data_IF_365329450838
#
_entry.id   IF_365329450838
#
_cell.length_a   1.000
_cell.length_b   1.000
_cell.length_c   1.000
_cell.angle_alpha   90.00
_cell.angle_beta   90.00
_cell.angle_gamma   90.00
#
_symmetry.space_group_name_H-M   'P 1'
#
loop_
_entity.id
_entity.type
_entity.pdbx_description
1 polymer ?
#
# COMPACT_ATOMS: atom_id res chain seq x y z
N UNK A 1 -25.10 48.48 -24.87
CA UNK A 1 -25.75 48.30 -23.76
C UNK A 1 -26.04 46.92 -23.88
N UNK A 2 -25.44 45.96 -24.18
CA UNK A 2 -24.93 44.74 -22.88
C UNK A 2 -25.87 43.98 -22.18
N UNK A 3 -24.89 42.80 -22.13
CA UNK A 3 -26.06 41.41 -21.78
C UNK A 3 -25.87 40.47 -22.83
N UNK A 4 -25.10 39.54 -23.13
CA UNK A 4 -24.99 38.50 -22.27
C UNK A 4 -25.94 37.29 -22.21
N UNK A 5 -25.66 36.14 -22.92
CA UNK A 5 -25.89 35.11 -23.22
C UNK A 5 -24.55 34.22 -23.01
N UNK A 6 -23.48 33.39 -22.16
CA UNK A 6 -22.71 33.03 -22.14
C UNK A 6 -22.98 31.29 -22.04
N UNK A 7 -23.19 30.73 -22.95
CA UNK A 7 -23.41 28.93 -23.20
C UNK A 7 -21.78 29.11 -23.70
N UNK A 8 -21.13 28.26 -22.76
CA UNK A 8 -19.98 27.50 -23.03
C UNK A 8 -19.96 26.81 -21.42
N UNK A 9 -20.55 26.17 -20.89
CA UNK A 9 -19.92 25.05 -19.73
C UNK A 9 -18.76 24.55 -20.73
N UNK A 10 -18.02 24.91 -20.61
CA UNK A 10 -16.08 24.17 -20.52
C UNK A 10 -15.95 23.60 -19.27
N UNK A 11 -17.11 22.12 -19.72
CA UNK A 11 -16.56 21.01 -18.28
C UNK A 11 -15.39 20.91 -18.20
N UNK A 12 -14.33 21.45 -17.70
CA UNK A 12 -13.24 20.83 -17.41
C UNK A 12 -13.17 19.91 -16.45
N UNK A 13 -13.72 19.11 -17.14
CA UNK A 13 -13.45 17.34 -16.40
C UNK A 13 -13.01 16.88 -17.15
N UNK A 14 -12.21 17.01 -17.79
CA UNK A 14 -11.69 16.24 -19.20
C UNK A 14 -10.21 15.27 -17.95
N UNK A 15 -10.77 14.81 -17.42
CA UNK A 15 -9.54 13.36 -16.40
C UNK A 15 -9.69 12.24 -16.81
N UNK A 16 -10.47 12.12 -18.30
CA UNK A 16 -10.98 10.71 -19.05
C UNK A 16 -10.06 10.17 -19.43
N UNK A 17 -9.24 10.26 -19.73
CA UNK A 17 -8.06 9.42 -21.41
C UNK A 17 -6.60 9.67 -20.51
N UNK A 18 -6.25 7.79 -20.39
CA UNK A 18 -4.89 7.63 -20.54
C UNK A 18 -4.02 7.91 -21.31
N UNK A 19 -3.16 8.28 -21.43
CA UNK A 19 -2.13 8.92 -22.72
C UNK A 19 -2.21 8.07 -23.83
N UNK A 20 -2.26 6.64 -23.36
CA UNK A 20 -2.56 5.42 -23.91
C UNK A 20 -3.62 5.30 -25.00
N UNK A 21 -4.66 5.54 -23.80
CA UNK A 21 -6.35 5.41 -23.87
C UNK A 21 -6.65 6.95 -24.13
N UNK A 22 -7.23 7.75 -25.32
CA UNK A 22 -7.67 8.62 -25.43
C UNK A 22 -9.17 8.09 -25.55
N UNK A 23 -9.74 7.27 -26.05
CA UNK A 23 -11.20 7.34 -26.19
C UNK A 23 -11.42 6.55 -25.09
N UNK A 24 -10.88 5.98 -23.98
CA UNK A 24 -10.94 5.41 -22.69
C UNK A 24 -11.93 4.33 -22.96
N UNK A 25 -11.45 3.34 -23.52
CA UNK A 25 -12.11 1.87 -24.17
C UNK A 25 -11.60 1.19 -22.75
N UNK A 26 -10.95 1.53 -21.70
CA UNK A 26 -10.61 0.34 -21.00
C UNK A 26 -10.65 0.74 -20.09
N UNK A 27 -11.91 0.91 -19.33
CA UNK A 27 -12.48 1.09 -18.21
C UNK A 27 -11.66 0.55 -16.55
N UNK A 28 -11.66 -0.61 -17.25
CA UNK A 28 -10.95 -1.12 -15.46
C UNK A 28 -9.18 -0.95 -15.64
N UNK A 29 -9.00 -0.78 -16.92
CA UNK A 29 -7.58 -0.21 -16.86
C UNK A 29 -7.54 0.96 -16.36
N UNK A 30 -8.22 1.95 -16.07
CA UNK A 30 -8.29 3.41 -15.70
C UNK A 30 -8.64 3.16 -14.32
N UNK A 31 -9.60 2.31 -13.85
CA UNK A 31 -9.72 1.72 -12.61
C UNK A 31 -7.72 1.45 -11.65
N UNK A 32 -7.81 0.87 -12.23
CA UNK A 32 -6.43 0.09 -11.59
C UNK A 32 -5.35 1.36 -12.17
N UNK A 33 -5.38 2.22 -13.18
CA UNK A 33 -4.23 3.44 -13.11
C UNK A 33 -4.58 4.26 -11.68
N UNK A 34 -6.19 4.61 -12.01
CA UNK A 34 -6.45 5.62 -10.82
C UNK A 34 -5.96 4.65 -9.18
N UNK A 35 -6.11 3.83 -8.70
CA UNK A 35 -5.27 3.25 -7.78
C UNK A 35 -4.02 3.03 -7.86
N UNK A 36 -2.72 3.18 -8.49
CA UNK A 36 -1.80 3.52 -8.55
C UNK A 36 -1.19 4.81 -8.69
N UNK A 37 -2.22 5.87 -8.86
CA UNK A 37 -1.81 6.86 -8.90
C UNK A 37 -2.03 7.22 -7.01
N UNK A 38 -3.34 6.69 -6.59
CA UNK A 38 -3.34 7.23 -5.28
C UNK A 38 -2.15 6.30 -4.74
N UNK A 39 -1.73 5.27 -4.67
CA UNK A 39 -0.82 4.98 -4.15
C UNK A 39 0.33 5.34 -3.94
N UNK A 40 1.26 6.13 -5.43
CA UNK A 40 1.93 7.07 -5.42
C UNK A 40 1.74 8.34 -4.79
N UNK A 41 0.51 8.71 -4.71
CA UNK A 41 0.30 10.01 -3.58
C UNK A 41 0.36 9.49 -2.25
N UNK A 42 -0.02 8.47 -1.45
CA UNK A 42 -0.32 8.24 -0.26
C UNK A 42 0.92 8.73 0.42
N UNK A 43 0.24 9.84 1.63
CA UNK A 43 0.78 10.31 2.47
C UNK A 43 1.61 9.94 3.82
N UNK A 44 1.02 8.70 3.73
CA UNK A 44 1.90 7.87 5.01
C UNK A 44 1.77 6.41 4.59
N UNK A 45 2.27 5.31 4.67
CA UNK A 45 2.58 3.97 5.20
C UNK A 45 0.94 3.18 6.17
N UNK A 46 0.34 3.90 6.60
CA UNK A 46 -1.09 3.37 6.61
C UNK A 46 -2.09 3.43 5.79
N UNK A 47 -2.27 4.84 4.82
CA UNK A 47 -2.51 4.92 3.64
C UNK A 47 -2.28 3.92 2.08
N UNK A 48 -0.99 3.81 2.21
CA UNK A 48 -0.57 3.09 1.44
C UNK A 48 -0.55 1.14 1.53
N UNK A 49 -0.86 0.94 2.81
CA UNK A 49 -1.24 -0.39 3.33
C UNK A 49 -3.31 -0.40 3.18
N UNK A 50 -3.61 0.46 3.38
CA UNK A 50 -5.26 0.59 3.12
C UNK A 50 -5.42 0.12 1.64
N UNK A 51 -4.66 0.71 0.45
CA UNK A 51 -5.04 0.57 -1.00
C UNK A 51 -4.09 -0.15 -1.34
N UNK A 52 -3.26 -1.01 -0.65
CA UNK A 52 -2.64 -2.21 -0.76
C UNK A 52 -3.51 -3.58 -0.60
N UNK A 53 -4.08 -3.03 0.36
CA UNK A 53 -5.62 -3.99 1.03
C UNK A 53 -6.64 -4.68 -0.07
N UNK A 54 -7.20 -3.26 -0.70
CA UNK A 54 -7.66 -3.18 -1.94
C UNK A 54 -7.21 -4.43 -3.03
N UNK A 55 -5.95 -4.33 -3.12
CA UNK A 55 -5.60 -5.19 -4.57
C UNK A 55 -5.66 -6.99 -3.56
N UNK A 56 -4.94 -7.13 -2.41
CA UNK A 56 -4.65 -8.08 -2.34
C UNK A 56 -5.14 -8.94 -1.50
N UNK A 57 -6.68 -8.37 -0.99
CA UNK A 57 -7.80 -9.15 -0.20
C UNK A 57 -8.33 -10.05 -0.88
N UNK A 58 -8.14 -11.06 0.02
CA UNK A 58 -8.37 -12.19 -0.75
C UNK A 58 -9.96 -12.66 -1.73
N UNK A 59 -10.90 -11.90 -1.16
CA UNK A 59 -12.32 -12.26 -1.56
C UNK A 59 -13.05 -11.17 -2.35
N UNK A 60 -12.43 -10.27 -2.41
CA UNK A 60 -12.96 -8.66 -3.37
C UNK A 60 -11.86 -7.91 -3.85
N UNK A 61 -10.49 -8.55 -3.56
CA UNK A 61 -9.41 -7.50 -3.84
C UNK A 61 -9.16 -7.90 -5.00
N UNK A 62 -8.47 -6.81 -5.79
CA UNK A 62 -8.02 -7.11 -7.29
C UNK A 62 -7.28 -8.09 -8.07
N UNK A 63 -6.44 -8.67 -7.20
CA UNK A 63 -6.14 -10.19 -7.70
C UNK A 63 -7.16 -11.35 -7.54
N UNK A 64 -7.72 -11.39 -6.57
CA UNK A 64 -8.85 -12.56 -6.87
C UNK A 64 -9.97 -11.99 -7.66
N UNK A 65 -10.46 -10.78 -8.33
CA UNK A 65 -11.51 -10.87 -9.62
C UNK A 65 -10.67 -10.37 -10.79
N UNK A 66 -9.53 -10.60 -10.31
CA UNK A 66 -8.50 -11.20 -11.92
C UNK A 66 -8.57 -12.56 -11.95
N UNK A 67 -9.28 -13.40 -11.39
CA UNK A 67 -9.53 -14.82 -11.93
C UNK A 67 -10.49 -14.85 -12.52
N UNK A 68 -11.14 -14.05 -13.05
CA UNK A 68 -11.82 -14.08 -14.42
C UNK A 68 -11.34 -14.24 -15.85
N UNK A 69 -10.15 -14.52 -16.05
CA UNK A 69 -8.98 -15.60 -16.67
C UNK A 69 -9.68 -17.07 -16.58
N UNK A 70 -10.72 -17.49 -15.54
CA UNK A 70 -11.63 -18.59 -15.72
C UNK A 70 -12.41 -18.57 -16.32
N UNK A 71 -13.22 -17.67 -16.29
CA UNK A 71 -14.12 -17.18 -17.52
C UNK A 71 -13.77 -17.18 -18.84
N UNK A 72 -12.70 -16.62 -18.98
CA UNK A 72 -12.23 -16.68 -20.04
C UNK A 72 -12.06 -17.89 -20.43
N UNK A 73 -11.48 -18.44 -19.90
CA UNK A 73 -11.22 -20.42 -20.12
C UNK A 73 -12.30 -21.09 -20.49
N UNK A 74 -13.35 -21.01 -19.51
CA UNK A 74 -14.60 -21.83 -20.19
C UNK A 74 -14.89 -21.07 -21.46
N UNK A 75 -14.91 -19.81 -21.81
CA UNK A 75 -15.40 -19.41 -23.18
C UNK A 75 -14.45 -20.05 -24.63
N UNK A 76 -13.18 -19.76 -23.96
CA UNK A 76 -12.41 -20.40 -25.17
C UNK A 76 -12.93 -22.18 -25.59
N UNK A 77 -12.90 -22.94 -24.38
CA UNK A 77 -13.23 -24.53 -24.28
C UNK A 77 -14.85 -24.00 -25.04
N UNK A 78 -15.57 -23.85 -25.56
CA UNK A 78 -16.61 -23.56 -25.95
C UNK A 78 -16.52 -23.91 -27.52
N UNK A 79 -15.12 -23.47 -27.83
CA UNK A 79 -15.39 -24.12 -29.40
C UNK A 79 -14.64 -24.91 -30.08
N UNK A 80 -14.72 -25.97 -29.04
CA UNK A 80 -14.78 -27.59 -29.07
C UNK A 80 -13.32 -27.57 -29.83
N UNK A 81 -12.34 -26.63 -30.14
CA UNK A 81 -11.30 -27.29 -31.25
C UNK A 81 -9.92 -27.00 -30.32
N UNK A 82 -8.92 -27.83 -30.76
CA UNK A 82 -7.40 -27.61 -29.91
C UNK A 82 -6.98 -26.71 -29.89
N UNK A 83 -7.04 -25.52 -30.73
CA UNK A 83 -6.52 -24.03 -30.23
C UNK A 83 -7.17 -23.27 -29.09
N UNK A 84 -8.49 -23.87 -29.13
CA UNK A 84 -9.21 -23.46 -27.82
C UNK A 84 -8.80 -24.23 -26.44
N UNK A 85 -8.82 -25.44 -26.54
CA UNK A 85 -8.37 -26.22 -25.09
C UNK A 85 -7.01 -25.52 -25.01
N UNK A 86 -5.96 -25.91 -26.00
CA UNK A 86 -4.46 -24.88 -25.68
C UNK A 86 -4.45 -23.60 -24.51
N UNK A 87 -5.43 -22.88 -24.84
CA UNK A 87 -5.82 -20.96 -24.80
C UNK A 87 -6.66 -21.24 -23.15
N UNK A 88 -7.57 -22.33 -23.08
CA UNK A 88 -8.19 -22.79 -21.76
C UNK A 88 -7.22 -23.00 -21.14
N UNK A 89 -6.14 -23.84 -21.14
CA UNK A 89 -4.95 -23.64 -20.01
C UNK A 89 -4.32 -22.72 -19.94
N UNK A 90 -3.71 -21.88 -20.97
CA UNK A 90 -3.34 -21.23 -20.52
C UNK A 90 -3.66 -20.35 -19.91
N UNK A 91 -5.31 -20.22 -20.01
CA UNK A 91 -5.67 -19.15 -19.08
C UNK A 91 -6.00 -19.93 -17.79
N UNK A 92 -6.21 -20.73 -17.77
CA UNK A 92 -6.53 -21.29 -16.36
C UNK A 92 -5.33 -21.46 -15.45
N UNK A 93 -4.22 -21.51 -16.15
CA UNK A 93 -2.51 -21.34 -15.19
C UNK A 93 -2.43 -19.86 -15.35
N UNK A 94 -2.91 -19.08 -16.03
CA UNK A 94 -2.90 -17.22 -15.75
C UNK A 94 -3.68 -17.30 -14.13
N UNK A 95 -5.18 -17.90 -13.76
CA UNK A 95 -5.64 -17.89 -13.03
C UNK A 95 -4.87 -18.43 -11.69
N UNK A 96 -4.56 -19.59 -11.85
CA UNK A 96 -3.70 -19.91 -10.79
C UNK A 96 -2.66 -18.96 -9.95
N UNK A 97 -2.14 -18.36 -11.09
CA UNK A 97 -0.34 -17.92 -11.21
C UNK A 97 -1.37 -16.24 -10.52
N UNK A 98 -2.04 -16.01 -10.88
CA UNK A 98 -2.72 -14.75 -10.14
C UNK A 98 -2.85 -14.46 -8.71
N UNK A 99 -3.97 -15.81 -8.37
CA UNK A 99 -4.10 -16.04 -7.02
C UNK A 99 -3.01 -16.50 -6.09
N UNK A 100 -1.81 -17.11 -6.94
CA UNK A 100 -0.50 -17.32 -5.89
C UNK A 100 0.68 -16.12 -5.38
N UNK A 101 0.07 -14.89 -6.37
CA UNK A 101 0.88 -13.92 -6.23
C UNK A 101 0.19 -12.91 -4.86
N UNK A 102 -1.29 -13.14 -4.67
CA UNK A 102 -1.90 -12.68 -3.49
C UNK A 102 -1.72 -13.43 -2.60
N UNK A 103 -1.46 -15.11 -2.43
CA UNK A 103 -0.55 -15.82 -1.43
C UNK A 103 0.45 -15.38 -0.97
N UNK A 104 1.59 -15.02 -2.34
CA UNK A 104 2.79 -14.70 -1.64
C UNK A 104 3.08 -13.21 -1.12
N UNK A 105 1.59 -12.70 -1.22
CA UNK A 105 2.15 -10.81 -0.91
C UNK A 105 0.86 -10.55 0.22
N UNK A 106 0.46 -11.65 0.93
CA UNK A 106 -0.62 -11.32 1.93
C UNK A 106 -0.19 -10.83 3.14
N UNK A 107 1.46 -11.16 3.15
CA UNK A 107 1.85 -10.51 4.57
C UNK A 107 2.13 -8.51 3.88
N UNK A 108 2.08 -8.15 2.54
CA UNK A 108 2.99 -7.18 2.65
C UNK A 108 1.95 -6.26 2.81
N UNK A 109 0.52 -6.34 3.16
CA UNK A 109 -0.68 -4.93 4.33
C UNK A 109 0.21 -4.69 5.38
N UNK A 110 0.63 -6.07 6.39
CA UNK A 110 1.41 -5.50 7.86
C UNK A 110 2.18 -4.98 7.37
N UNK A 111 3.26 -5.94 6.72
CA UNK A 111 4.64 -5.13 6.56
C UNK A 111 4.98 -3.75 6.43
N UNK A 112 3.62 -3.28 5.49
CA UNK A 112 4.03 -1.90 5.11
C UNK A 112 3.40 -1.05 6.21
N UNK A 113 2.36 -0.99 7.05
CA UNK A 113 2.18 -0.63 8.35
C UNK A 113 2.74 -0.75 9.21
N UNK A 114 3.96 -1.79 9.69
CA UNK A 114 5.10 -2.18 10.43
C UNK A 114 6.01 -0.83 10.00
N UNK A 115 6.29 -0.19 9.03
CA UNK A 115 6.82 1.20 8.55
C UNK A 115 6.64 2.20 8.99
N UNK A 116 5.50 2.61 9.57
CA UNK A 116 4.85 3.85 10.43
C UNK A 116 4.87 3.55 12.01
N UNK A 117 5.37 2.48 12.17
CA UNK A 117 5.86 2.16 13.53
C UNK A 117 6.84 2.68 13.89
N UNK A 118 7.43 3.42 15.21
CA UNK A 118 9.07 3.78 15.77
C UNK A 118 9.11 2.30 15.91
N UNK A 119 10.92 2.50 15.43
CA UNK A 119 11.68 1.32 15.76
C UNK A 119 11.42 0.91 17.12
N UNK A 120 10.84 -0.31 17.19
CA UNK A 120 11.01 -0.70 18.75
C UNK A 120 11.72 -0.35 19.17
N UNK A 121 12.31 -0.04 20.28
CA UNK A 121 13.18 0.24 21.20
C UNK A 121 13.27 -0.94 21.91
N UNK A 122 14.48 -1.66 21.52
CA UNK A 122 15.10 -3.11 22.03
C UNK A 122 15.27 -2.77 23.26
N UNK A 123 14.22 -4.06 24.58
CA UNK A 123 14.36 -3.52 25.79
C UNK A 123 15.53 -3.88 26.42
N UNK A 124 16.80 -4.39 25.82
CA UNK A 124 18.43 -4.33 26.13
C UNK A 124 18.60 -3.18 26.04
N UNK A 125 18.31 -1.70 25.28
CA UNK A 125 18.84 -1.11 25.48
C UNK A 125 17.67 0.24 26.25
N UNK A 126 16.56 0.07 26.44
CA UNK A 126 15.72 -0.05 27.52
C UNK A 126 16.88 -0.01 29.17
N UNK A 127 17.29 -1.25 29.31
CA UNK A 127 17.73 -1.96 30.23
C UNK A 127 18.99 -1.25 30.34
N UNK A 128 20.08 -0.83 29.53
CA UNK A 128 21.41 -0.24 29.78
C UNK A 128 21.12 1.25 29.92
N UNK A 129 20.12 1.82 29.16
CA UNK A 129 19.36 3.29 30.03
C UNK A 129 19.11 3.13 31.75
N UNK A 130 18.19 2.24 31.78
CA UNK A 130 18.18 2.37 33.18
C UNK A 130 18.86 2.08 34.07
N UNK A 131 20.13 1.52 33.57
CA UNK A 131 21.39 1.03 34.10
C UNK A 131 22.64 2.09 33.97
N UNK A 132 22.42 2.51 33.31
CA UNK A 132 23.75 4.09 33.12
C UNK A 132 23.67 4.90 34.51
N UNK A 133 24.82 4.67 35.00
CA UNK A 133 25.17 5.40 35.98
C UNK A 133 24.89 6.94 35.69
N UNK A 134 23.83 7.64 36.29
CA UNK A 134 23.57 9.32 36.36
C UNK A 134 25.23 10.17 36.64
N UNK A 135 25.79 10.69 35.57
CA UNK A 135 26.86 11.58 35.97
C UNK A 135 26.68 12.39 37.35
N UNK A 136 26.86 11.68 38.44
CA UNK A 136 26.48 12.30 39.74
C UNK A 136 26.98 13.78 40.41
N UNK A 137 25.73 14.30 40.91
CA UNK A 137 25.41 14.97 41.68
C UNK A 137 27.06 15.17 42.56
N UNK A 138 27.92 15.87 42.02
CA UNK A 138 28.73 16.15 42.77
C UNK A 138 28.69 16.65 44.30
N UNK A 139 28.44 16.35 45.78
CA UNK A 139 28.35 16.82 46.98
C UNK A 139 29.91 16.68 47.43
N UNK A 140 30.24 17.80 47.63
CA UNK A 140 31.52 18.40 48.51
C UNK A 140 31.28 18.14 49.92
N UNK A 141 32.24 17.89 50.72
CA UNK A 141 32.24 17.38 52.05
C UNK A 141 32.67 18.96 52.35
N UNK A 142 32.10 19.93 53.28
CA UNK A 142 32.20 20.83 53.86
C UNK A 142 32.85 20.33 55.18
N UNK A 143 34.28 20.67 55.03
CA UNK A 143 35.14 20.76 56.46
C UNK A 143 34.76 21.99 57.42
N UNK A 144 34.24 22.12 58.24
CA UNK A 144 34.36 22.66 59.37
C UNK A 144 35.78 22.58 60.78
N UNK A 145 35.97 23.41 60.70
CA UNK A 145 37.10 23.21 61.68
C UNK A 145 36.66 23.29 63.28
N UNK A 146 37.30 22.25 63.81
CA UNK A 146 37.01 22.16 65.23
C UNK A 146 37.84 22.80 65.88
N UNK A 147 37.69 23.76 66.99
CA UNK A 147 38.33 24.32 67.71
C UNK A 147 38.36 23.85 69.29
N UNK A 148 39.90 23.21 69.76
CA UNK A 148 40.18 23.47 71.07
C UNK A 148 40.55 24.37 72.03
N UNK A 149 39.93 24.16 73.17
CA UNK A 149 39.94 24.65 74.39
C UNK A 149 40.21 23.82 75.21
N UNK A 150 40.80 24.21 76.24
CA UNK A 150 41.24 24.91 77.37
C UNK A 150 42.43 25.94 77.05
#
# INVERSE_FOLDING_TARGET
>A
MSSEDSTSDINVHDSASTPTDLTGHYVHGRAVLGLTDRLNAAASYEEAAQLTDQVLEPTDGLLERLAVFEAAAEKAKESEREDGFDLCDDLQEAAVTVRDLGENLHVAVDRMRALAAPPRRNWQEAVADYYAPSPGSRTAPSRLPLRPHP
#
